data_IF_784982925558
#
_entry.id   IF_784982925558
#
_cell.length_a   1.000
_cell.length_b   1.000
_cell.length_c   1.000
_cell.angle_alpha   90.00
_cell.angle_beta   90.00
_cell.angle_gamma   90.00
#
_symmetry.space_group_name_H-M   'P 1'
#
loop_
_entity.id
_entity.type
_entity.pdbx_description
1 polymer ?
#
# COMPACT_ATOMS: atom_id res chain seq x y z
N UNK A 1 31.53 28.04 45.26
CA UNK A 1 30.43 27.25 44.81
C UNK A 1 29.67 27.53 43.62
N UNK A 2 29.47 26.57 42.82
CA UNK A 2 28.69 27.12 41.49
C UNK A 2 26.73 27.03 41.56
N UNK A 3 26.34 28.27 41.92
CA UNK A 3 24.66 27.85 42.65
C UNK A 3 24.11 27.36 41.17
N UNK A 4 24.13 28.06 40.04
CA UNK A 4 23.31 27.67 39.18
C UNK A 4 23.23 26.18 38.40
N UNK A 5 24.94 25.62 38.88
CA UNK A 5 24.73 24.15 38.33
C UNK A 5 24.19 23.43 39.70
N UNK A 6 24.14 23.60 40.79
CA UNK A 6 23.24 22.69 41.69
C UNK A 6 21.44 23.23 41.43
N UNK A 7 21.36 24.16 40.95
CA UNK A 7 19.85 24.34 40.37
C UNK A 7 19.97 23.63 39.20
N UNK A 8 20.71 23.53 38.34
CA UNK A 8 20.41 23.05 37.13
C UNK A 8 20.30 21.28 37.08
N UNK A 9 21.04 20.66 38.46
CA UNK A 9 21.39 19.48 38.88
C UNK A 9 19.90 18.78 39.69
N UNK A 10 19.33 19.98 40.20
CA UNK A 10 18.04 19.98 41.73
C UNK A 10 16.89 19.76 40.35
N UNK A 11 16.78 20.59 39.44
CA UNK A 11 15.87 20.17 38.50
C UNK A 11 15.56 19.39 37.69
N UNK A 12 16.62 18.56 37.16
CA UNK A 12 17.01 17.55 36.42
C UNK A 12 16.60 16.01 37.48
N UNK A 13 17.46 16.26 38.98
CA UNK A 13 16.78 15.40 39.43
C UNK A 13 15.50 15.40 39.90
N UNK A 14 14.31 16.15 39.88
CA UNK A 14 13.48 16.43 40.17
C UNK A 14 12.39 15.46 39.16
N UNK A 15 13.27 15.48 37.58
CA UNK A 15 12.72 14.41 36.93
C UNK A 15 12.95 13.23 37.12
N UNK A 16 14.16 12.64 37.35
CA UNK A 16 14.55 11.44 37.90
C UNK A 16 13.81 10.79 39.31
N UNK A 17 13.41 11.93 39.99
CA UNK A 17 12.86 11.61 41.26
C UNK A 17 11.13 11.07 41.26
N UNK A 18 10.46 11.74 40.25
CA UNK A 18 9.44 11.09 40.05
C UNK A 18 9.49 9.74 39.74
N UNK A 19 8.07 8.49 39.97
CA UNK A 19 8.08 7.32 38.84
C UNK A 19 8.69 7.50 37.49
N UNK A 20 9.87 7.29 37.40
CA UNK A 20 10.04 6.75 36.33
C UNK A 20 9.85 5.76 35.26
N UNK A 21 8.96 5.23 35.82
CA UNK A 21 8.38 4.37 35.78
C UNK A 21 6.65 4.54 35.27
N UNK A 22 6.20 5.25 35.89
CA UNK A 22 4.91 5.84 36.02
C UNK A 22 4.88 6.88 34.51
N UNK A 23 5.51 7.12 34.15
CA UNK A 23 5.55 8.11 33.24
C UNK A 23 5.90 7.14 31.65
N UNK A 24 7.31 6.55 32.02
CA UNK A 24 7.48 5.34 31.19
C UNK A 24 5.97 4.53 30.46
N UNK A 25 6.06 3.66 31.41
CA UNK A 25 4.67 2.89 31.22
C UNK A 25 3.51 3.27 29.94
N UNK A 26 3.14 4.46 30.36
CA UNK A 26 1.79 4.91 29.10
C UNK A 26 3.10 5.08 27.79
N UNK A 27 4.43 5.59 27.80
CA UNK A 27 4.77 5.89 26.99
C UNK A 27 5.03 4.54 26.00
N UNK A 28 5.63 3.63 26.82
CA UNK A 28 5.98 2.16 25.96
C UNK A 28 4.92 1.40 25.37
N UNK A 29 3.34 1.57 25.78
CA UNK A 29 1.52 1.23 25.69
C UNK A 29 1.79 2.08 24.28
N UNK A 30 1.70 3.59 24.63
CA UNK A 30 1.73 4.11 22.84
C UNK A 30 2.66 3.50 21.84
N UNK A 31 4.02 3.59 22.19
CA UNK A 31 5.16 3.47 21.43
C UNK A 31 4.86 1.73 20.83
N UNK A 32 4.51 0.79 21.43
CA UNK A 32 3.77 -0.23 21.11
C UNK A 32 2.87 -0.73 20.15
N UNK A 33 1.63 -0.23 21.26
CA UNK A 33 0.19 -0.21 20.47
C UNK A 33 -0.07 0.70 19.18
N UNK A 34 0.84 1.64 18.94
CA UNK A 34 0.62 2.79 17.89
C UNK A 34 0.69 1.83 16.48
N UNK A 35 2.09 1.51 16.16
CA UNK A 35 2.45 0.73 15.11
C UNK A 35 1.96 -0.90 15.06
N UNK A 36 0.93 -1.56 16.11
CA UNK A 36 0.38 -2.64 15.77
C UNK A 36 -0.92 -1.84 15.58
N UNK A 37 -1.72 -1.22 16.09
CA UNK A 37 -2.98 -0.35 15.60
C UNK A 37 -2.69 0.20 14.20
N UNK A 38 -1.89 1.01 13.66
CA UNK A 38 -1.67 0.87 12.65
C UNK A 38 -1.55 0.10 11.33
N UNK A 39 -0.92 -1.33 11.65
CA UNK A 39 -0.55 -2.57 10.92
C UNK A 39 -2.21 -2.77 10.94
N UNK A 40 -2.94 -3.35 12.08
CA UNK A 40 -4.28 -3.77 11.65
C UNK A 40 -5.30 -3.00 10.87
N UNK A 41 -5.49 -1.41 11.05
CA UNK A 41 -6.11 -0.93 10.75
C UNK A 41 -6.20 -0.86 8.84
N UNK A 42 -4.46 -0.65 8.50
CA UNK A 42 -4.41 -0.91 7.33
C UNK A 42 -4.69 -2.61 6.53
N UNK A 43 -4.09 -3.82 7.35
CA UNK A 43 -4.94 -4.65 6.88
C UNK A 43 -6.12 -4.74 6.45
N UNK A 44 -7.02 -3.86 7.68
CA UNK A 44 -8.82 -4.14 7.52
C UNK A 44 -9.02 -3.77 6.54
N UNK A 45 -8.28 -2.24 6.13
CA UNK A 45 -8.65 -1.16 5.04
C UNK A 45 -8.49 -2.06 3.75
N UNK A 46 -7.44 -2.60 4.13
CA UNK A 46 -6.88 -3.41 2.31
C UNK A 46 -7.95 -4.04 2.13
N UNK A 47 -8.14 -4.88 3.20
CA UNK A 47 -8.63 -6.45 2.91
C UNK A 47 -10.08 -6.32 2.68
N UNK A 48 -10.74 -4.85 2.92
CA UNK A 48 -12.40 -4.80 3.04
C UNK A 48 -12.27 -3.79 1.90
N UNK A 49 -11.99 -2.52 1.98
CA UNK A 49 -12.40 -1.33 0.85
C UNK A 49 -11.67 -2.05 -0.51
N UNK A 50 -10.10 -2.55 -0.89
CA UNK A 50 -9.98 -3.08 -2.01
C UNK A 50 -11.03 -3.45 -3.18
N UNK A 51 -11.77 -5.24 -1.97
CA UNK A 51 -12.45 -6.12 -2.66
C UNK A 51 -13.58 -5.18 -3.21
N UNK A 52 -14.35 -4.50 -2.14
CA UNK A 52 -15.50 -3.60 -2.27
C UNK A 52 -15.48 -2.51 -3.22
N UNK A 53 -14.60 -1.77 -3.68
CA UNK A 53 -13.96 -0.84 -4.61
C UNK A 53 -14.75 -1.95 -6.16
N UNK A 54 -13.36 -2.32 -6.40
CA UNK A 54 -13.28 -3.15 -7.54
C UNK A 54 -14.82 -4.44 -7.35
N UNK A 55 -15.49 -4.41 -6.60
CA UNK A 55 -17.10 -5.06 -6.62
C UNK A 55 -18.03 -3.94 -7.25
N UNK A 56 -17.56 -2.66 -6.83
CA UNK A 56 -18.43 -1.89 -7.15
C UNK A 56 -18.21 -1.02 -8.26
N UNK A 57 -17.05 -1.21 -8.78
CA UNK A 57 -16.58 -0.59 -10.26
C UNK A 57 -17.13 -1.70 -11.48
N UNK A 58 -16.49 -3.15 -11.08
CA UNK A 58 -17.45 -4.17 -11.94
C UNK A 58 -19.04 -3.97 -11.30
N UNK A 59 -19.65 -3.52 -11.05
CA UNK A 59 -20.98 -3.22 -10.92
C UNK A 59 -21.43 -2.49 -11.53
N UNK A 60 -20.80 -1.46 -11.64
CA UNK A 60 -21.56 -0.13 -12.47
C UNK A 60 -21.19 0.00 -13.71
N UNK A 61 -19.33 0.01 -13.59
CA UNK A 61 -18.85 0.12 -15.40
C UNK A 61 -18.96 -1.31 -16.27
N UNK A 62 -18.92 -2.24 -15.79
CA UNK A 62 -18.93 -3.39 -16.54
C UNK A 62 -19.90 -4.43 -15.75
N UNK A 63 -21.05 -4.42 -16.25
CA UNK A 63 -22.31 -5.10 -15.94
C UNK A 63 -22.32 -6.71 -16.84
N UNK A 64 -21.71 -6.53 -17.82
CA UNK A 64 -21.98 -7.87 -18.54
C UNK A 64 -20.17 -8.40 -18.10
N UNK A 65 -19.61 -8.33 -17.90
CA UNK A 65 -18.94 -9.41 -17.30
C UNK A 65 -18.93 -9.95 -16.00
N UNK A 66 -18.67 -11.56 -16.60
CA UNK A 66 -19.05 -12.70 -15.73
C UNK A 66 -18.35 -12.50 -14.46
N UNK A 67 -18.77 -12.62 -13.48
CA UNK A 67 -17.82 -12.87 -12.01
C UNK A 67 -17.53 -14.19 -12.29
N UNK A 68 -16.03 -14.73 -12.51
CA UNK A 68 -15.70 -16.09 -12.39
C UNK A 68 -15.41 -16.85 -10.83
N UNK A 69 -15.24 -15.78 -9.87
CA UNK A 69 -14.88 -16.08 -8.47
C UNK A 69 -13.55 -17.02 -8.42
N UNK A 70 -12.38 -16.50 -9.81
CA UNK A 70 -11.38 -17.52 -9.25
C UNK A 70 -10.22 -17.71 -8.05
N UNK A 71 -10.88 -16.78 -6.87
CA UNK A 71 -10.01 -16.68 -5.27
C UNK A 71 -10.58 -17.37 -4.70
N UNK A 72 -10.00 -18.69 -4.34
CA UNK A 72 -9.92 -19.81 -2.72
C UNK A 72 -9.45 -18.62 -1.59
N UNK A 73 -10.04 -18.59 -0.76
CA UNK A 73 -9.42 -18.24 0.36
C UNK A 73 -8.33 -18.33 1.17
N UNK A 74 -7.39 -19.68 0.75
CA UNK A 74 -6.46 -20.09 1.09
C UNK A 74 -5.46 -19.78 0.33
N UNK A 75 -5.94 -19.32 -1.04
CA UNK A 75 -4.81 -18.98 -2.23
C UNK A 75 -4.55 -17.70 -1.74
N UNK A 76 -5.39 -16.69 -0.93
CA UNK A 76 -5.09 -15.56 -0.49
C UNK A 76 -4.53 -15.65 0.44
N UNK A 77 -4.27 -16.15 1.58
CA UNK A 77 -3.34 -16.33 2.79
C UNK A 77 -1.73 -16.86 2.23
N UNK A 78 -1.98 -17.58 1.28
CA UNK A 78 -0.35 -18.55 0.87
C UNK A 78 0.33 -16.87 -0.01
N UNK A 79 -0.61 -16.27 -1.18
CA UNK A 79 -0.48 -15.50 -1.81
C UNK A 79 0.24 -14.05 -0.83
N UNK A 80 -0.64 -13.72 0.64
CA UNK A 80 -0.37 -12.79 1.51
C UNK A 80 0.99 -12.82 1.73
N UNK A 81 1.46 -14.26 2.37
CA UNK A 81 2.51 -14.43 2.60
C UNK A 81 3.69 -14.94 2.03
N UNK A 82 3.59 -14.91 0.43
CA UNK A 82 4.45 -15.01 0.13
C UNK A 82 4.62 -13.65 -0.92
N UNK A 83 3.53 -12.46 -0.87
CA UNK A 83 4.07 -10.90 -0.77
C UNK A 83 4.78 -10.51 0.04
N UNK A 84 4.90 -10.68 1.27
CA UNK A 84 5.45 -9.84 2.32
C UNK A 84 6.56 -10.90 2.55
N UNK A 85 7.02 -11.89 2.54
CA UNK A 85 8.43 -12.27 1.77
C UNK A 85 9.22 -11.99 0.71
N UNK A 86 8.29 -11.71 -0.50
CA UNK A 86 9.20 -11.26 -1.42
C UNK A 86 9.44 -9.38 -1.22
N UNK A 87 8.73 -8.88 -0.96
CA UNK A 87 8.56 -7.76 -0.38
C UNK A 87 9.91 -7.36 0.92
N UNK A 88 9.94 -8.46 1.64
CA UNK A 88 11.19 -8.55 2.91
C UNK A 88 12.57 -8.51 1.63
N UNK A 89 12.67 -9.63 0.65
CA UNK A 89 13.82 -9.69 -0.03
C UNK A 89 13.82 -9.07 -0.83
N UNK A 90 12.99 -8.21 -1.37
CA UNK A 90 13.27 -6.85 -2.34
C UNK A 90 14.09 -5.73 -1.68
N UNK A 91 13.38 -5.66 -0.11
CA UNK A 91 14.17 -4.67 1.19
C UNK A 91 15.55 -4.72 1.01
N UNK A 92 15.65 -6.32 1.61
CA UNK A 92 17.37 -6.61 2.08
C UNK A 92 18.12 -6.27 0.62
N UNK A 93 17.83 -6.79 -0.58
CA UNK A 93 18.66 -6.49 -2.12
C UNK A 93 18.68 -5.33 -2.15
N UNK A 94 17.46 -4.19 -1.88
CA UNK A 94 17.30 -2.99 -1.89
C UNK A 94 18.83 -2.23 -0.90
N UNK A 95 18.80 -2.64 0.03
CA UNK A 95 20.17 -2.03 0.95
C UNK A 95 21.62 -1.75 -0.25
N UNK A 96 22.45 -2.56 -0.15
CA UNK A 96 23.72 -2.34 -1.01
C UNK A 96 23.11 -1.27 -2.07
N UNK A 97 22.23 -1.48 -2.88
CA UNK A 97 21.80 0.05 -3.93
C UNK A 97 21.65 1.13 -3.35
N UNK A 98 21.52 1.19 -2.28
CA UNK A 98 21.43 2.89 -1.40
C UNK A 98 22.66 3.67 -1.45
N UNK A 99 23.91 2.88 -2.13
CA UNK A 99 24.86 3.53 -1.68
C UNK A 99 25.48 4.12 -2.91
N UNK A 100 24.85 4.39 -3.95
CA UNK A 100 24.75 4.84 -5.79
C UNK A 100 23.67 5.97 -5.19
N UNK A 101 24.13 7.03 -5.40
CA UNK A 101 22.57 8.63 -5.09
C UNK A 101 21.95 8.72 -6.04
N UNK A 102 21.95 8.22 -7.32
CA UNK A 102 21.02 8.52 -8.06
C UNK A 102 19.67 7.06 -8.26
N UNK A 103 20.19 6.08 -7.54
CA UNK A 103 19.46 4.86 -7.70
C UNK A 103 18.70 4.58 -6.54
N UNK A 104 18.82 5.57 -5.39
CA UNK A 104 17.94 5.84 -4.30
C UNK A 104 16.31 6.72 -4.50
N UNK A 105 16.72 7.24 -5.38
CA UNK A 105 15.67 7.62 -5.88
C UNK A 105 14.67 7.35 -6.84
N UNK A 106 15.24 5.81 -8.14
CA UNK A 106 14.74 5.63 -8.79
C UNK A 106 14.28 3.71 -8.16
N UNK A 107 15.25 3.19 -7.20
CA UNK A 107 14.78 2.16 -7.08
C UNK A 107 13.51 1.77 -6.02
N UNK A 108 13.70 2.53 -5.26
CA UNK A 108 12.57 2.69 -4.14
C UNK A 108 10.70 2.55 -4.25
N UNK A 109 10.70 3.87 -5.49
CA UNK A 109 9.65 4.03 -6.28
C UNK A 109 9.06 2.92 -7.50
N UNK A 110 10.71 2.35 -8.03
CA UNK A 110 10.48 1.27 -8.84
C UNK A 110 9.65 -0.19 -8.05
N UNK A 111 10.37 -0.37 -6.97
CA UNK A 111 10.39 -1.77 -6.68
C UNK A 111 8.87 -1.91 -5.45
N UNK A 112 7.95 -0.44 -4.86
CA UNK A 112 7.38 -0.10 -4.53
C UNK A 112 5.99 -0.25 -5.24
N UNK A 113 6.76 0.17 -6.58
CA UNK A 113 5.36 0.10 -8.04
C UNK A 113 5.34 -1.16 -8.27
N UNK A 114 6.52 -1.95 -8.27
CA UNK A 114 6.17 -3.13 -8.69
C UNK A 114 5.10 -4.05 -7.68
N UNK A 115 5.83 -3.74 -6.64
CA UNK A 115 4.96 -5.08 -5.26
C UNK A 115 3.28 -4.22 -6.23
N UNK A 116 2.70 -3.32 -5.57
CA UNK A 116 1.82 -2.56 -5.81
C UNK A 116 1.17 -2.65 -7.02
N UNK A 117 1.57 -3.08 -8.48
CA UNK A 117 0.92 -3.80 -9.34
C UNK A 117 0.89 -5.32 -9.48
N UNK A 118 1.47 -6.06 -8.82
CA UNK A 118 1.64 -6.85 -8.22
C UNK A 118 -0.01 -7.48 -7.22
N UNK A 119 -0.23 -6.29 -6.07
CA UNK A 119 -0.86 -6.97 -5.49
C UNK A 119 -2.58 -6.64 -5.63
N UNK A 120 -1.95 -5.22 -6.32
CA UNK A 120 -3.70 -4.44 -6.95
C UNK A 120 -4.15 -4.77 -8.19
N UNK A 121 -3.08 -5.44 -9.14
CA UNK A 121 -3.73 -5.91 -10.49
C UNK A 121 -4.20 -7.69 -10.45
N UNK A 122 -3.81 -8.07 -9.35
CA UNK A 122 -4.02 -9.61 -8.82
C UNK A 122 -5.47 -9.55 -7.84
N UNK A 123 -6.12 -8.85 -7.40
CA UNK A 123 -6.79 -8.54 -6.24
C UNK A 123 -8.02 -7.96 -7.38
N UNK A 124 -7.88 -7.08 -7.89
CA UNK A 124 -9.01 -6.30 -9.42
C UNK A 124 -9.09 -8.13 -10.19
N UNK A 125 -8.33 -8.34 -10.65
CA UNK A 125 -8.24 -9.56 -11.49
C UNK A 125 -9.08 -11.04 -11.33
N UNK A 126 -8.64 -11.25 -9.28
CA UNK A 126 -9.11 -12.61 -8.88
C UNK A 126 -10.53 -12.55 -9.36
N UNK A 127 -11.62 -11.85 -9.00
CA UNK A 127 -12.65 -12.23 -8.86
C UNK A 127 -13.11 -12.02 -9.95
N UNK A 128 -12.98 -12.11 -11.19
CA UNK A 128 -13.24 -11.73 -12.50
C UNK A 128 -13.11 -12.48 -13.60
N UNK A 129 -11.13 -12.98 -13.77
CA UNK A 129 -10.52 -13.35 -14.24
C UNK A 129 -10.26 -15.17 -13.87
N UNK A 130 -9.92 -16.11 -15.09
CA UNK A 130 -9.37 -16.90 -14.62
C UNK A 130 -7.87 -17.18 -14.56
N UNK A 131 -7.54 -18.24 -13.92
CA UNK A 131 -5.41 -17.97 -13.61
C UNK A 131 -4.74 -17.89 -15.10
N UNK A 132 -5.57 -18.41 -16.30
CA UNK A 132 -4.99 -18.44 -17.43
C UNK A 132 -4.71 -16.64 -18.09
N UNK A 133 -6.10 -16.40 -18.25
CA UNK A 133 -6.73 -15.24 -18.66
C UNK A 133 -5.77 -13.65 -17.81
N UNK A 134 -5.57 -13.77 -16.09
CA UNK A 134 -5.04 -13.57 -15.61
C UNK A 134 -3.34 -13.55 -15.69
N UNK A 135 -3.04 -14.69 -16.20
CA UNK A 135 -1.32 -15.05 -16.85
C UNK A 135 -1.33 -14.38 -17.95
N UNK A 136 -1.82 -14.67 -18.58
CA UNK A 136 -2.00 -13.75 -20.10
C UNK A 136 -1.99 -12.11 -19.76
N UNK A 137 -3.11 -11.77 -19.51
CA UNK A 137 -2.57 -10.09 -19.12
C UNK A 137 -1.82 -9.41 -18.36
N UNK A 138 -1.62 -10.40 -17.47
CA UNK A 138 -0.16 -9.73 -16.65
C UNK A 138 1.24 -10.10 -17.61
N UNK A 139 1.31 -11.04 -18.12
CA UNK A 139 2.20 -10.54 -19.40
C UNK A 139 2.37 -9.43 -20.22
N UNK A 140 0.74 -9.66 -20.97
CA UNK A 140 0.62 -8.56 -22.32
C UNK A 140 0.85 -6.88 -21.82
N UNK A 141 0.59 -6.73 -20.65
CA UNK A 141 0.09 -5.20 -20.08
C UNK A 141 1.48 -5.07 -18.89
N UNK A 142 2.31 -5.64 -18.93
CA UNK A 142 3.21 -5.67 -17.88
C UNK A 142 3.79 -4.27 -17.54
N UNK A 143 4.64 -3.49 -18.76
CA UNK A 143 4.95 -2.18 -18.59
C UNK A 143 4.32 -1.14 -18.04
N UNK A 144 2.34 -1.79 -18.58
CA UNK A 144 1.41 -0.15 -18.31
C UNK A 144 1.38 -0.30 -16.79
N UNK A 145 1.48 -1.62 -17.00
CA UNK A 145 0.71 -1.67 -15.23
C UNK A 145 1.98 -1.07 -13.77
N UNK A 146 3.30 -1.25 -14.46
CA UNK A 146 4.59 -0.93 -13.52
C UNK A 146 4.44 0.34 -13.97
N UNK A 147 4.41 1.11 -14.82
CA UNK A 147 3.80 2.50 -14.92
C UNK A 147 3.13 3.26 -13.80
N UNK A 148 1.81 2.19 -13.88
CA UNK A 148 0.60 3.07 -13.02
C UNK A 148 1.05 2.90 -11.85
N UNK A 149 1.78 1.52 -11.13
CA UNK A 149 2.49 0.75 -9.78
C UNK A 149 3.38 2.23 -9.85
N UNK A 150 4.43 2.68 -10.22
CA UNK A 150 5.29 3.71 -10.15
C UNK A 150 4.33 4.53 -9.58
N UNK A 151 3.95 5.27 -10.71
CA UNK A 151 3.01 6.63 -10.36
C UNK A 151 2.14 6.65 -9.40
N UNK A 152 1.57 5.13 -8.44
CA UNK A 152 1.14 5.32 -7.88
C UNK A 152 1.83 5.67 -6.34
N UNK A 153 3.02 5.03 -6.70
CA UNK A 153 4.53 4.81 -5.44
C UNK A 153 4.63 6.42 -5.07
N UNK A 154 4.59 7.07 -6.54
CA UNK A 154 5.14 8.10 -6.49
C UNK A 154 3.95 9.13 -5.83
N UNK A 155 2.83 9.32 -6.13
CA UNK A 155 1.56 9.62 -5.26
C UNK A 155 1.28 8.70 -3.74
N UNK A 156 1.31 7.85 -3.34
CA UNK A 156 1.71 7.47 -1.94
C UNK A 156 2.92 8.11 -1.28
N UNK A 157 4.05 8.65 -2.06
CA UNK A 157 4.95 9.90 -1.41
C UNK A 157 4.25 11.04 -0.91
N UNK A 158 3.38 11.20 -1.28
CA UNK A 158 2.98 12.41 -1.28
C UNK A 158 2.64 13.05 0.40
N UNK A 159 1.84 12.19 0.72
CA UNK A 159 2.06 12.18 2.40
C UNK A 159 3.18 12.88 3.38
N UNK A 160 4.53 12.28 3.08
CA UNK A 160 5.57 12.25 3.14
C UNK A 160 6.02 13.76 3.12
N UNK A 161 5.35 14.72 2.33
CA UNK A 161 5.74 15.98 2.56
C UNK A 161 5.06 17.24 3.34
N UNK A 162 3.48 16.55 3.47
CA UNK A 162 2.94 16.79 4.70
C UNK A 162 3.63 16.46 6.04
N UNK A 163 4.32 15.36 6.32
CA UNK A 163 4.98 15.25 7.72
C UNK A 163 6.30 15.49 7.74
N UNK A 164 6.92 16.17 6.38
CA UNK A 164 8.06 16.94 6.39
C UNK A 164 8.03 18.56 6.89
N UNK A 165 7.05 19.08 6.42
CA UNK A 165 6.16 20.24 6.75
C UNK A 165 5.64 20.48 7.94
N UNK A 166 4.89 18.90 8.79
CA UNK A 166 4.93 19.19 10.22
C UNK A 166 5.90 19.27 11.09
N UNK A 167 7.47 19.65 10.24
CA UNK A 167 8.68 20.05 11.82
C UNK A 167 8.25 21.50 11.25
N UNK A 168 7.96 22.02 10.16
CA UNK A 168 8.06 23.62 10.46
C UNK A 168 7.02 23.85 10.79
N UNK A 169 5.15 23.65 10.75
CA UNK A 169 4.04 24.15 11.02
C UNK A 169 3.76 23.22 12.53
N UNK A 170 4.48 23.14 13.43
CA UNK A 170 3.89 22.32 14.75
C UNK A 170 2.60 23.19 15.30
N UNK A 171 2.42 24.24 15.18
CA UNK A 171 0.88 24.54 15.49
C UNK A 171 -0.27 24.01 14.50
N UNK A 172 -0.35 23.35 13.86
CA UNK A 172 -0.69 22.80 12.69
C UNK A 172 -1.65 20.95 12.54
N UNK A 173 0.22 20.85 13.50
CA UNK A 173 0.64 18.80 13.51
C UNK A 173 -1.17 18.70 14.09
N UNK A 174 -1.98 19.14 14.88
CA UNK A 174 -3.65 18.46 14.81
C UNK A 174 -3.97 18.24 14.01
N UNK A 175 -4.04 18.87 12.93
CA UNK A 175 -4.70 19.19 11.71
C UNK A 175 -3.70 18.44 10.80
N UNK A 176 -2.59 18.58 10.60
CA UNK A 176 -2.06 17.87 9.15
C UNK A 176 -2.03 16.49 9.53
N UNK A 177 -1.65 15.73 10.50
CA UNK A 177 -1.37 14.60 11.14
C UNK A 177 -3.19 13.75 10.30
N UNK A 178 -4.03 14.42 10.58
CA UNK A 178 -5.43 13.77 10.62
C UNK A 178 -5.65 13.68 8.53
N UNK A 179 -5.42 15.14 8.12
CA UNK A 179 -4.64 15.25 6.53
C UNK A 179 -4.26 14.62 5.51
N UNK A 180 -2.92 14.00 6.60
CA UNK A 180 -1.85 13.33 5.86
C UNK A 180 -2.48 11.62 5.80
N UNK A 181 -3.07 11.28 7.04
CA UNK A 181 -3.67 9.86 6.98
C UNK A 181 -5.11 10.14 5.81
N UNK A 182 -5.86 10.81 5.69
CA UNK A 182 -6.68 11.16 4.72
C UNK A 182 -6.25 11.21 3.15
N UNK A 183 -5.12 11.80 3.06
CA UNK A 183 -4.49 11.53 2.05
C UNK A 183 -3.92 10.35 1.37
N UNK A 184 -3.56 9.70 2.55
CA UNK A 184 -3.16 8.42 2.08
C UNK A 184 -4.52 7.48 1.71
N UNK A 185 -4.97 7.65 2.56
CA UNK A 185 -6.48 6.68 2.17
C UNK A 185 -6.87 6.85 0.84
N UNK A 186 -7.08 8.51 0.09
CA UNK A 186 -7.36 8.85 -0.86
C UNK A 186 -6.94 8.25 -2.31
N UNK A 187 -5.24 8.44 -1.45
CA UNK A 187 -4.21 8.19 -3.11
C UNK A 187 -3.89 6.46 -2.82
N UNK A 188 -4.77 5.48 -1.74
CA UNK A 188 -5.20 4.12 -1.77
C UNK A 188 -6.11 3.92 -2.79
N UNK A 189 -6.92 4.49 -2.37
CA UNK A 189 -8.67 3.95 -2.67
C UNK A 189 -8.48 4.23 -3.96
N UNK A 190 -7.80 5.62 -4.18
CA UNK A 190 -7.94 6.27 -6.64
C UNK A 190 -6.46 4.93 -6.97
N UNK A 191 -5.86 4.73 -6.54
CA UNK A 191 -5.01 3.75 -6.97
C UNK A 191 -5.73 2.65 -7.24
N UNK A 192 -6.03 1.67 -6.08
CA UNK A 192 -7.22 0.55 -6.20
C UNK A 192 -7.87 0.68 -7.53
N UNK A 193 -8.64 1.77 -7.88
CA UNK A 193 -9.52 1.77 -8.41
C UNK A 193 -9.43 2.24 -9.59
N UNK A 194 -7.60 3.08 -10.26
CA UNK A 194 -7.23 2.78 -11.53
C UNK A 194 -6.89 1.08 -12.18
N UNK A 195 -6.36 0.87 -10.70
CA UNK A 195 -6.11 -0.55 -11.46
C UNK A 195 -7.17 -1.42 -11.54
N UNK A 196 -8.56 -1.69 -10.84
CA UNK A 196 -9.39 -2.40 -11.20
C UNK A 196 -9.92 -1.63 -12.62
N UNK A 197 -10.13 -0.19 -12.86
CA UNK A 197 -10.35 -0.24 -14.20
C UNK A 197 -9.74 0.02 -15.66
N UNK A 198 -7.92 -0.49 -15.41
CA UNK A 198 -7.21 -0.81 -16.36
C UNK A 198 -6.93 -2.51 -16.69
N UNK A 199 -7.45 -3.01 -15.23
CA UNK A 199 -7.52 -4.66 -15.69
C UNK A 199 -8.70 -5.05 -16.00
N UNK A 200 -9.96 -4.81 -15.72
CA UNK A 200 -11.06 -5.04 -16.28
C UNK A 200 -11.06 -4.60 -17.69
N UNK A 201 -10.91 -3.66 -17.80
CA UNK A 201 -11.14 -3.03 -19.52
C UNK A 201 -10.15 -4.10 -20.28
N UNK A 202 -8.72 -3.98 -19.82
CA UNK A 202 -8.45 -5.04 -20.19
C UNK A 202 -8.36 -6.19 -20.58
N UNK A 203 -9.22 -7.22 -19.37
CA UNK A 203 -9.87 -8.36 -19.68
C UNK A 203 -11.32 -8.54 -20.33
N UNK A 204 -12.18 -7.48 -20.56
CA UNK A 204 -12.91 -6.86 -21.61
C UNK A 204 -12.65 -7.24 -23.04
N UNK A 205 -11.34 -6.58 -23.01
CA UNK A 205 -10.81 -6.67 -24.32
C UNK A 205 -10.23 -8.24 -24.68
N UNK A 206 -9.56 -8.71 -23.56
CA UNK A 206 -8.89 -9.88 -24.17
C UNK A 206 -10.22 -11.12 -24.64
N UNK A 207 -11.68 -11.03 -23.88
CA UNK A 207 -12.80 -11.88 -24.01
C UNK A 207 -12.94 -11.84 -25.50
N UNK A 208 -13.25 -9.99 -25.40
CA UNK A 208 -13.84 -9.81 -27.20
C UNK A 208 -13.03 -10.58 -27.78
N UNK A 209 -11.62 -10.57 -27.88
CA UNK A 209 -10.58 -10.98 -29.34
C UNK A 209 -11.04 -12.90 -29.05
N UNK A 210 -10.74 -13.11 -28.23
CA UNK A 210 -10.91 -14.75 -27.66
C UNK A 210 -12.29 -15.14 -28.09
N UNK A 211 -13.35 -14.34 -28.15
CA UNK A 211 -14.57 -14.48 -29.09
C UNK A 211 -14.67 -14.19 -30.35
N UNK A 212 -13.93 -13.36 -31.05
CA UNK A 212 -13.98 -13.40 -32.37
C UNK A 212 -13.03 -14.50 -33.19
N UNK A 213 -12.02 -14.71 -32.66
CA UNK A 213 -10.81 -16.23 -32.56
C UNK A 213 -11.71 -17.42 -32.69
N UNK A 214 -12.85 -17.33 -32.11
CA UNK A 214 -13.72 -19.01 -31.91
C UNK A 214 -14.54 -18.82 -32.96
N UNK A 215 -14.55 -18.94 -34.26
CA UNK A 215 -15.92 -18.68 -34.91
C UNK A 215 -16.32 -20.15 -35.15
N UNK A 216 -17.84 -20.57 -35.06
CA UNK A 216 -18.74 -21.42 -34.64
C UNK A 216 -17.82 -22.69 -35.78
N UNK A 217 -17.40 -23.72 -35.38
CA UNK A 217 -16.74 -24.56 -35.55
C UNK A 217 -17.17 -26.20 -34.67
N UNK A 218 -18.17 -26.63 -34.65
CA UNK A 218 -19.00 -27.38 -34.03
C UNK A 218 -20.67 -27.02 -34.24
N UNK A 219 -20.83 -27.63 -35.38
CA UNK A 219 -21.97 -28.31 -35.98
C UNK A 219 -22.53 -29.68 -35.20
#
# INVERSE_FOLDING_TARGET
>A
SWPLLASFWGWIGRFFSGDVTATLAPLVVVFAATPLLVVAALVIVAGFMAPALTRLVGERRFPSLEQKKGASFIGSVARSLGLTLLALVALVVSMPLWLIPPLVLILPPLIWGWLTYRVMSFDALAEHASAEERATLLRTHRLQLLGIGVLCGYLGAAPSLVWASGLLFAAAFFVLVPLAIWIYTLVFAFSALWFAHYCLDALAQLRAARAIETPQGSA
#
